data_IF_944063140557
#
_entry.id   IF_944063140557
#
_cell.length_a   1.000
_cell.length_b   1.000
_cell.length_c   1.000
_cell.angle_alpha   90.00
_cell.angle_beta   90.00
_cell.angle_gamma   90.00
#
_symmetry.space_group_name_H-M   'P 1'
#
loop_
_entity.id
_entity.type
_entity.pdbx_description
1 polymer ?
#
# COMPACT_ATOMS: atom_id res chain seq x y z
N UNK A 1 -30.24 3.45 -49.77
CA UNK A 1 -30.49 2.41 -49.10
C UNK A 1 -29.20 1.87 -48.41
N UNK A 2 -28.18 2.00 -49.11
CA UNK A 2 -26.81 1.35 -48.62
C UNK A 2 -26.37 2.50 -47.25
N UNK A 3 -26.47 4.18 -47.12
CA UNK A 3 -26.16 4.32 -45.79
C UNK A 3 -26.50 3.89 -44.85
N UNK A 4 -27.98 3.72 -44.67
CA UNK A 4 -28.51 3.22 -43.31
C UNK A 4 -27.94 1.92 -43.59
N UNK A 5 -27.85 0.86 -43.85
CA UNK A 5 -26.91 -0.37 -43.47
C UNK A 5 -25.36 -0.16 -42.80
N UNK A 6 -24.93 1.09 -43.49
CA UNK A 6 -23.80 1.17 -42.99
C UNK A 6 -23.83 1.81 -41.58
N UNK A 7 -24.67 2.92 -41.57
CA UNK A 7 -24.94 3.66 -40.27
C UNK A 7 -25.40 2.65 -38.75
N UNK A 8 -26.06 1.70 -39.06
CA UNK A 8 -26.42 0.52 -38.29
C UNK A 8 -25.63 0.10 -38.12
N UNK A 9 -24.69 -0.71 -38.85
CA UNK A 9 -23.55 -1.33 -38.58
C UNK A 9 -22.67 -0.72 -38.06
N UNK A 10 -22.03 0.53 -38.28
CA UNK A 10 -21.33 1.28 -37.53
C UNK A 10 -21.99 1.59 -36.18
N UNK A 11 -23.10 1.59 -36.04
CA UNK A 11 -24.06 2.03 -34.41
C UNK A 11 -24.03 0.15 -33.80
N UNK A 12 -24.23 -0.38 -33.83
CA UNK A 12 -23.76 -2.25 -33.36
C UNK A 12 -22.82 -2.03 -33.31
N UNK A 13 -21.55 -2.03 -34.08
CA UNK A 13 -20.34 -2.02 -33.63
C UNK A 13 -19.76 -1.07 -32.45
N UNK A 14 -20.49 0.24 -32.18
CA UNK A 14 -19.84 1.14 -31.22
C UNK A 14 -20.79 0.85 -29.92
N UNK A 15 -21.77 0.05 -29.88
CA UNK A 15 -22.30 -0.48 -28.75
C UNK A 15 -21.78 -1.57 -28.43
N UNK A 16 -21.46 -2.30 -28.93
CA UNK A 16 -20.19 -4.07 -28.67
C UNK A 16 -19.26 -2.98 -27.93
N UNK A 17 -18.52 -2.30 -28.55
CA UNK A 17 -16.83 -1.91 -28.22
C UNK A 17 -17.39 -1.14 -26.92
N UNK A 18 -18.18 -0.25 -26.56
CA UNK A 18 -18.92 0.26 -25.46
C UNK A 18 -19.13 -0.63 -24.18
N UNK A 19 -19.79 -1.57 -24.71
CA UNK A 19 -20.18 -2.71 -23.88
C UNK A 19 -19.01 -3.75 -23.39
N UNK A 20 -18.74 -3.98 -24.44
CA UNK A 20 -17.23 -4.70 -24.27
C UNK A 20 -16.15 -4.31 -22.87
N UNK A 21 -15.58 -2.68 -23.51
CA UNK A 21 -14.87 -1.51 -22.36
C UNK A 21 -15.68 -2.05 -21.22
N UNK A 22 -17.41 -1.82 -20.65
CA UNK A 22 -17.45 -1.77 -19.41
C UNK A 22 -17.47 -2.98 -18.94
N UNK A 23 -17.64 -4.28 -19.39
CA UNK A 23 -17.22 -5.98 -18.92
C UNK A 23 -15.41 -5.62 -18.80
N UNK A 24 -14.75 -5.03 -19.77
CA UNK A 24 -13.92 -5.44 -19.30
C UNK A 24 -12.93 -4.71 -17.88
N UNK A 25 -13.45 -3.11 -17.91
CA UNK A 25 -13.22 -2.38 -16.80
C UNK A 25 -13.87 -3.11 -15.56
N UNK A 26 -15.62 -3.90 -15.54
CA UNK A 26 -15.91 -4.46 -14.12
C UNK A 26 -14.84 -5.71 -14.11
N UNK A 27 -14.47 -6.29 -14.79
CA UNK A 27 -13.82 -7.58 -14.56
C UNK A 27 -12.25 -7.21 -13.91
N UNK A 28 -11.62 -6.02 -14.42
CA UNK A 28 -10.16 -5.83 -13.82
C UNK A 28 -10.50 -4.77 -12.59
N UNK A 29 -11.67 -4.67 -12.08
CA UNK A 29 -11.74 -4.54 -11.16
C UNK A 29 -12.71 -5.07 -9.73
N UNK A 30 -12.86 -6.48 -10.24
CA UNK A 30 -13.10 -7.01 -9.12
C UNK A 30 -11.71 -7.85 -7.95
N UNK A 31 -12.66 -8.03 -6.84
CA UNK A 31 -11.65 -8.54 -5.63
C UNK A 31 -10.48 -9.01 -6.19
N UNK A 32 -10.77 -10.50 -7.09
CA UNK A 32 -9.30 -11.26 -6.86
C UNK A 32 -8.94 -11.62 -8.49
N UNK A 33 -8.94 -10.31 -9.10
CA UNK A 33 -8.53 -10.16 -10.76
C UNK A 33 -7.23 -9.76 -10.56
N UNK A 34 -5.94 -9.89 -9.48
CA UNK A 34 -4.87 -9.53 -9.34
C UNK A 34 -3.98 -9.55 -10.47
N UNK A 35 -3.45 -8.59 -11.43
CA UNK A 35 -2.92 -8.74 -12.39
C UNK A 35 -3.39 -8.96 -13.63
N UNK A 36 -5.03 -9.21 -13.94
CA UNK A 36 -5.59 -9.29 -15.24
C UNK A 36 -5.13 -7.86 -15.75
N UNK A 37 -4.56 -7.97 -17.16
CA UNK A 37 -4.74 -6.82 -18.39
C UNK A 37 -5.50 -7.55 -19.21
N UNK A 38 -6.48 -6.60 -19.51
CA UNK A 38 -8.10 -6.99 -19.96
C UNK A 38 -7.65 -5.63 -21.16
N UNK A 39 -6.71 -4.94 -21.78
CA UNK A 39 -6.70 -4.33 -23.04
C UNK A 39 -6.42 -4.76 -24.27
N UNK A 40 -6.00 -6.11 -24.06
CA UNK A 40 -6.39 -7.40 -25.23
C UNK A 40 -7.70 -7.50 -25.80
N UNK A 41 -8.82 -7.41 -24.58
CA UNK A 41 -9.85 -7.24 -25.10
C UNK A 41 -11.19 -6.54 -25.13
N UNK A 42 -10.24 -5.07 -25.62
CA UNK A 42 -11.08 -3.80 -25.94
C UNK A 42 -10.05 -2.86 -26.60
N UNK A 43 -9.62 -3.53 -27.55
CA UNK A 43 -8.81 -3.22 -28.92
C UNK A 43 -7.63 -2.10 -28.63
N UNK A 44 -7.13 -2.74 -27.12
CA UNK A 44 -5.75 -2.11 -26.71
C UNK A 44 -6.08 -0.77 -25.73
N UNK A 45 -7.33 -0.30 -25.75
CA UNK A 45 -7.95 0.65 -25.17
C UNK A 45 -7.49 0.69 -23.41
N UNK A 46 -7.09 1.78 -23.04
CA UNK A 46 -6.96 1.71 -21.59
C UNK A 46 -8.58 1.83 -20.60
N UNK A 47 -8.04 0.59 -19.91
CA UNK A 47 -9.25 0.14 -19.10
C UNK A 47 -9.03 1.13 -17.78
N UNK A 48 -10.05 1.60 -17.08
CA UNK A 48 -9.55 2.37 -15.58
C UNK A 48 -9.37 1.09 -14.81
N UNK A 49 -8.61 1.83 -13.86
CA UNK A 49 -8.38 0.74 -12.51
C UNK A 49 -9.25 1.58 -11.10
N UNK A 50 -9.99 1.03 -11.00
CA UNK A 50 -10.66 2.16 -9.78
C UNK A 50 -10.74 1.31 -7.92
N UNK A 51 -9.51 0.35 -8.00
CA UNK A 51 -9.48 -0.76 -6.77
C UNK A 51 -9.61 -0.27 -5.67
N UNK A 52 -10.28 1.25 -5.27
CA UNK A 52 -10.42 2.07 -3.97
C UNK A 52 -11.00 1.22 -3.34
N UNK A 53 -11.80 0.48 -3.31
CA UNK A 53 -12.61 -0.81 -2.56
C UNK A 53 -11.49 -2.10 -2.02
N UNK A 54 -11.17 -1.47 -0.77
CA UNK A 54 -10.11 -3.03 -0.63
C UNK A 54 -11.54 -3.71 -0.03
N UNK A 55 -12.10 -5.05 -0.47
CA UNK A 55 -12.66 -6.16 0.44
C UNK A 55 -12.91 -5.65 1.67
N UNK A 56 -12.25 -5.34 2.53
CA UNK A 56 -12.05 -5.60 4.10
C UNK A 56 -11.09 -3.83 4.21
N UNK A 57 -11.65 -3.12 3.86
CA UNK A 57 -10.51 -1.61 4.45
C UNK A 57 -10.42 -1.55 5.82
N UNK A 58 -9.51 -1.25 6.11
CA UNK A 58 -8.61 -0.80 7.40
C UNK A 58 -8.91 -1.45 8.93
N UNK A 59 -8.96 -3.20 8.16
CA UNK A 59 -9.24 -4.07 9.31
C UNK A 59 -7.39 -4.10 10.53
N UNK A 60 -6.15 -3.52 9.89
CA UNK A 60 -5.45 -3.31 10.64
C UNK A 60 -5.00 -2.06 10.38
N UNK A 61 -4.10 -1.59 11.66
CA UNK A 61 -2.97 -0.36 11.49
C UNK A 61 -1.89 -0.73 11.31
N UNK A 62 -0.73 -0.85 10.46
CA UNK A 62 0.50 -0.87 10.96
C UNK A 62 1.42 0.55 11.83
N UNK A 63 2.30 0.12 12.81
CA UNK A 63 2.75 0.96 13.84
C UNK A 63 4.71 0.59 13.39
N UNK A 64 5.12 1.58 13.45
CA UNK A 64 5.95 1.74 13.19
C UNK A 64 7.14 1.80 14.68
N UNK A 65 7.33 1.04 15.34
CA UNK A 65 8.35 1.19 16.12
C UNK A 65 9.57 1.46 16.25
N UNK A 66 10.33 2.07 17.46
CA UNK A 66 11.67 2.03 17.09
C UNK A 66 12.55 2.01 18.96
N UNK A 67 13.42 1.61 18.97
CA UNK A 67 14.50 1.92 19.78
C UNK A 67 15.61 2.00 19.36
N UNK A 68 16.43 2.29 20.19
CA UNK A 68 17.85 2.96 20.39
C UNK A 68 18.93 1.92 21.71
N UNK A 69 20.38 1.80 20.84
CA UNK A 69 21.14 1.02 21.86
C UNK A 69 22.45 1.74 21.55
N UNK A 70 22.89 2.44 23.18
CA UNK A 70 24.37 3.24 23.10
C UNK A 70 24.93 2.18 22.32
N UNK A 71 26.61 2.56 21.67
CA UNK A 71 27.64 2.27 21.23
C UNK A 71 28.03 1.12 21.28
N UNK A 72 28.37 0.61 22.78
CA UNK A 72 28.56 -0.58 23.92
C UNK A 72 27.55 -1.81 23.70
N UNK A 73 26.40 -1.07 23.42
CA UNK A 73 25.40 -1.98 23.74
C UNK A 73 24.37 -2.20 25.27
N UNK A 74 25.02 -1.58 26.08
CA UNK A 74 24.93 -1.73 27.22
C UNK A 74 23.19 -1.35 27.49
N UNK A 75 22.73 -0.06 27.44
CA UNK A 75 22.07 0.51 27.45
C UNK A 75 20.91 0.22 25.89
N UNK A 76 19.50 -0.55 26.47
CA UNK A 76 18.65 0.04 25.20
C UNK A 76 17.81 0.14 25.62
N UNK A 77 16.95 1.52 24.66
CA UNK A 77 15.60 2.42 25.59
C UNK A 77 14.71 1.50 24.81
N UNK A 78 13.17 2.18 25.82
CA UNK A 78 11.84 1.36 25.74
C UNK A 78 12.12 1.63 23.91
N UNK A 79 10.81 0.83 23.70
CA UNK A 79 10.09 0.58 22.28
C UNK A 79 8.85 2.32 22.30
N UNK A 80 9.46 3.07 20.98
CA UNK A 80 8.99 4.17 21.05
C UNK A 80 8.08 4.16 19.64
N UNK A 81 6.78 4.57 19.86
CA UNK A 81 5.87 4.73 18.56
C UNK A 81 6.06 5.81 17.85
N UNK A 82 6.66 5.88 16.25
CA UNK A 82 6.99 6.92 16.10
C UNK A 82 6.22 7.01 14.45
N UNK A 83 5.24 6.37 14.67
CA UNK A 83 4.32 6.22 12.95
C UNK A 83 3.80 7.75 12.88
N UNK A 84 3.82 8.15 11.84
CA UNK A 84 3.56 9.30 11.52
C UNK A 84 1.89 10.15 11.67
N UNK A 85 1.41 10.76 12.69
CA UNK A 85 0.18 11.34 13.13
C UNK A 85 -0.47 11.58 11.67
N UNK A 86 -2.15 11.16 11.65
CA UNK A 86 -2.83 11.50 10.11
C UNK A 86 -3.28 12.89 10.89
N UNK A 87 -3.00 13.79 10.54
CA UNK A 87 -3.83 15.11 10.30
C UNK A 87 -4.96 15.11 9.45
N UNK A 88 -6.38 15.40 9.92
CA UNK A 88 -7.45 15.33 9.56
C UNK A 88 -7.96 17.05 9.29
N UNK A 89 -7.92 17.40 7.86
CA UNK A 89 -8.71 18.67 7.75
C UNK A 89 -9.94 18.45 6.59
N UNK A 90 -11.11 19.30 6.49
CA UNK A 90 -11.78 19.35 5.74
C UNK A 90 -11.50 19.71 4.39
N UNK A 91 -10.50 20.53 4.08
CA UNK A 91 -9.45 20.85 3.05
C UNK A 91 -8.79 19.74 2.25
N UNK A 92 -8.41 18.62 3.50
CA UNK A 92 -8.13 17.17 2.74
C UNK A 92 -8.73 16.81 1.70
N UNK A 93 -9.89 17.34 1.37
CA UNK A 93 -11.15 16.38 0.31
C UNK A 93 -10.41 16.83 -1.15
N UNK A 94 -10.03 18.04 -0.77
CA UNK A 94 -10.19 18.89 -2.17
C UNK A 94 -8.46 18.81 -2.07
N UNK A 95 -7.43 18.89 -1.57
CA UNK A 95 -5.80 18.78 -1.66
C UNK A 95 -5.25 18.63 0.08
N UNK A 96 -4.35 17.48 -0.35
CA UNK A 96 -3.84 16.39 0.23
C UNK A 96 -2.27 16.87 0.21
N UNK A 97 -1.55 18.08 0.09
CA UNK A 97 -0.51 17.39 -0.67
C UNK A 97 0.35 16.70 1.01
N UNK A 98 0.64 16.92 1.50
CA UNK A 98 1.24 16.43 2.91
C UNK A 98 1.11 15.06 3.55
N UNK A 99 -0.03 14.27 2.42
CA UNK A 99 -0.36 12.89 2.65
C UNK A 99 1.39 12.06 2.17
N UNK A 100 1.63 12.59 1.24
CA UNK A 100 2.84 12.04 0.50
C UNK A 100 3.56 11.17 0.68
N UNK A 101 4.43 11.77 1.67
CA UNK A 101 5.79 11.47 2.83
C UNK A 101 4.65 10.08 3.66
N UNK A 102 3.96 10.29 4.41
CA UNK A 102 3.46 9.42 5.16
C UNK A 102 2.56 8.44 4.25
N UNK A 103 2.08 8.19 3.43
CA UNK A 103 1.51 7.64 2.04
C UNK A 103 2.84 6.50 1.48
N UNK A 104 3.92 7.03 0.86
CA UNK A 104 5.15 6.72 0.89
C UNK A 104 5.96 5.63 1.86
N UNK A 105 5.67 5.82 3.06
CA UNK A 105 5.98 5.27 4.15
C UNK A 105 5.52 4.21 4.41
N UNK A 106 4.07 4.27 4.70
CA UNK A 106 3.09 2.99 4.70
C UNK A 106 3.10 2.19 3.21
N UNK A 107 3.33 2.66 2.29
CA UNK A 107 3.50 1.86 1.31
C UNK A 107 4.98 0.71 1.25
N UNK A 108 5.96 1.90 1.47
CA UNK A 108 7.49 0.68 2.06
C UNK A 108 7.01 -0.54 3.04
N UNK A 109 5.91 -0.04 4.27
CA UNK A 109 6.05 -1.03 5.05
C UNK A 109 5.15 -2.15 5.03
N UNK A 110 4.03 -1.90 4.00
CA UNK A 110 3.23 -2.80 3.21
C UNK A 110 4.05 -4.05 2.42
N UNK A 111 5.21 -3.17 1.56
CA UNK A 111 5.89 -3.65 0.53
C UNK A 111 7.14 -4.92 1.65
N UNK A 112 7.40 -4.52 2.89
CA UNK A 112 8.07 -5.51 3.70
C UNK A 112 6.95 -6.65 4.14
N UNK A 113 5.96 -6.40 4.50
CA UNK A 113 5.04 -7.31 4.81
C UNK A 113 4.70 -7.99 3.42
N UNK A 114 4.35 -7.99 2.28
CA UNK A 114 4.40 -8.88 1.48
C UNK A 114 5.37 -9.57 1.28
N UNK A 115 6.63 -8.97 1.61
CA UNK A 115 7.91 -9.85 1.15
C UNK A 115 7.98 -10.93 2.08
N UNK A 116 7.59 -10.41 4.08
CA UNK A 116 8.10 -11.42 4.82
C UNK A 116 6.85 -12.60 4.14
N UNK A 117 5.88 -12.41 3.58
CA UNK A 117 4.40 -13.07 3.46
C UNK A 117 4.99 -14.25 2.94
N UNK A 118 5.93 -13.67 1.46
CA UNK A 118 6.17 -14.47 0.88
C UNK A 118 7.55 -14.76 0.42
N UNK A 119 7.68 -15.28 2.04
CA UNK A 119 9.19 -16.11 2.70
C UNK A 119 10.46 -15.82 2.13
N UNK A 120 10.56 -14.07 1.48
CA UNK A 120 11.77 -14.00 1.24
C UNK A 120 12.73 -13.64 2.21
N UNK A 121 13.93 -14.22 1.90
CA UNK A 121 15.25 -14.32 2.43
C UNK A 121 15.51 -12.93 3.32
N UNK A 122 15.70 -12.77 4.56
CA UNK A 122 16.27 -11.37 5.15
C UNK A 122 17.39 -10.71 4.86
N UNK A 123 18.46 -11.58 3.76
CA UNK A 123 19.28 -11.01 3.10
C UNK A 123 18.82 -9.94 1.62
N UNK A 124 17.87 -10.46 1.34
CA UNK A 124 16.85 -9.62 0.33
C UNK A 124 15.96 -8.90 0.85
N UNK A 125 15.57 -9.08 1.98
CA UNK A 125 14.78 -7.97 2.34
C UNK A 125 15.24 -6.40 3.00
N UNK A 126 16.57 -6.86 3.68
CA UNK A 126 17.98 -6.17 4.41
C UNK A 126 18.49 -4.86 2.71
N UNK A 127 18.32 -5.29 1.64
CA UNK A 127 18.97 -4.87 0.59
C UNK A 127 17.97 -4.24 -0.31
N UNK A 128 16.18 -4.79 0.21
CA UNK A 128 15.63 -4.06 -0.60
C UNK A 128 15.07 -2.54 -0.56
N UNK A 129 14.67 -1.76 -1.17
CA UNK A 129 14.16 -0.20 -1.47
C UNK A 129 13.09 -0.06 -0.22
N UNK A 130 12.22 -0.92 0.08
CA UNK A 130 10.97 -0.31 1.19
C UNK A 130 11.94 -0.66 2.77
N UNK A 131 13.00 -1.38 2.83
CA UNK A 131 13.85 -1.76 3.72
C UNK A 131 14.63 -0.03 4.09
N UNK A 132 15.23 0.32 2.76
CA UNK A 132 15.45 1.37 3.41
C UNK A 132 14.98 2.71 3.41
N UNK A 133 14.01 3.08 2.67
CA UNK A 133 12.99 3.91 2.66
C UNK A 133 12.86 4.14 4.56
N UNK A 134 11.91 2.91 4.92
CA UNK A 134 11.70 2.99 6.24
C UNK A 134 12.90 2.52 7.39
N UNK A 135 14.16 2.62 7.35
CA UNK A 135 15.05 2.67 8.13
C UNK A 135 15.56 4.27 8.11
N UNK A 136 15.50 4.58 6.93
CA UNK A 136 15.99 6.10 6.70
C UNK A 136 14.81 7.12 7.64
N UNK A 137 13.43 6.82 7.38
CA UNK A 137 12.67 7.51 8.18
C UNK A 137 12.61 7.38 9.42
N UNK A 138 13.12 6.30 9.87
CA UNK A 138 13.58 5.77 11.75
C UNK A 138 14.75 6.92 11.57
N UNK A 139 15.73 6.78 11.01
CA UNK A 139 17.27 7.86 11.16
C UNK A 139 16.69 9.45 11.63
N UNK A 140 15.80 9.55 9.95
CA UNK A 140 14.83 11.11 10.40
C UNK A 140 14.40 11.35 11.78
N UNK A 141 13.90 10.32 12.30
CA UNK A 141 12.31 10.59 13.46
C UNK A 141 13.51 10.54 15.05
N UNK A 142 14.33 9.60 15.32
CA UNK A 142 14.75 9.25 16.03
C UNK A 142 16.25 10.82 16.74
N UNK A 143 16.39 11.96 16.61
CA UNK A 143 17.21 12.99 16.78
C UNK A 143 17.77 13.02 18.18
N UNK A 144 16.68 12.56 18.86
CA UNK A 144 16.67 12.80 20.39
C UNK A 144 17.30 11.38 21.04
N UNK A 145 17.93 10.23 19.94
CA UNK A 145 18.23 9.17 21.00
C UNK A 145 19.38 8.96 21.61
N UNK A 146 19.42 7.34 22.63
CA UNK A 146 20.11 7.02 23.51
C UNK A 146 21.70 7.02 22.51
N UNK A 147 21.71 6.71 21.69
CA UNK A 147 22.95 5.96 20.69
C UNK A 147 22.69 6.08 19.80
N UNK A 148 23.63 5.92 18.91
CA UNK A 148 23.89 5.76 17.10
C UNK A 148 23.03 5.07 16.29
N UNK A 149 23.21 3.34 17.00
CA UNK A 149 22.41 2.66 16.65
C UNK A 149 20.93 2.01 17.03
N UNK A 150 20.01 1.89 15.99
CA UNK A 150 18.88 1.56 16.61
C UNK A 150 18.22 0.26 15.58
N UNK A 151 17.00 0.08 15.82
CA UNK A 151 16.27 -1.04 15.73
C UNK A 151 14.83 -0.28 15.31
N UNK A 152 14.40 -1.01 14.63
CA UNK A 152 12.64 -0.97 14.31
C UNK A 152 11.87 -2.17 13.97
N UNK A 153 10.47 -2.12 14.15
CA UNK A 153 9.34 -3.10 14.19
C UNK A 153 8.28 -2.70 13.51
N UNK A 154 7.94 -3.58 12.75
CA UNK A 154 6.86 -3.18 12.10
C UNK A 154 5.58 -4.03 13.09
N UNK A 155 4.56 -3.50 13.40
CA UNK A 155 3.47 -4.35 14.33
C UNK A 155 2.05 -3.90 14.00
N UNK A 156 2.04 -4.75 13.10
CA UNK A 156 0.16 -4.52 12.84
C UNK A 156 -0.50 -4.94 14.11
N UNK A 157 -1.48 -3.78 14.10
CA UNK A 157 -2.97 -3.76 15.13
C UNK A 157 -4.09 -4.52 14.52
N UNK A 158 -4.73 -5.06 15.16
CA UNK A 158 -5.73 -5.69 14.79
C UNK A 158 -7.16 -5.24 15.70
N UNK A 159 -7.73 -4.15 15.84
CA UNK A 159 -8.41 -3.84 17.02
C UNK A 159 -9.57 -4.57 17.09
N UNK A 160 -10.38 -5.14 15.92
CA UNK A 160 -11.06 -6.29 15.94
C UNK A 160 -11.03 -7.85 16.59
N UNK A 161 -9.68 -7.56 16.57
CA UNK A 161 -9.06 -9.46 17.59
C UNK A 161 -9.10 -9.31 18.44
N UNK A 162 -9.42 -10.81 19.70
CA UNK A 162 -9.08 -11.11 20.88
C UNK A 162 -7.99 -10.03 21.21
N UNK A 163 -7.95 -9.73 22.58
CA UNK A 163 -6.93 -8.81 23.13
C UNK A 163 -5.04 -9.57 23.26
N UNK A 164 -5.16 -10.79 23.16
CA UNK A 164 -3.70 -11.31 22.65
C UNK A 164 -3.49 -11.82 21.67
N UNK A 165 -4.08 -11.00 20.61
CA UNK A 165 -3.72 -11.04 19.30
C UNK A 165 -4.00 -9.70 18.47
N UNK A 166 -3.99 -9.16 19.28
CA UNK A 166 -4.09 -7.55 18.72
C UNK A 166 -2.69 -6.93 17.79
N UNK A 167 -2.21 -7.62 18.52
CA UNK A 167 -0.37 -6.99 18.65
C UNK A 167 0.18 -7.83 17.60
N UNK A 168 0.30 -8.09 15.98
CA UNK A 168 0.99 -8.89 15.23
C UNK A 168 2.27 -8.72 14.56
N UNK A 169 3.57 -8.64 15.30
CA UNK A 169 5.00 -8.59 14.65
C UNK A 169 4.99 -8.60 13.71
N UNK A 170 5.98 -8.41 12.62
CA UNK A 170 6.13 -8.27 11.23
C UNK A 170 7.33 -8.64 11.08
N UNK A 171 8.34 -7.88 11.18
CA UNK A 171 9.71 -7.88 11.09
C UNK A 171 10.30 -7.15 12.24
N UNK A 172 11.32 -7.89 12.98
CA UNK A 172 11.97 -7.37 14.12
C UNK A 172 13.51 -7.01 13.74
#
# INVERSE_FOLDING_TARGET
MESKIVSTALGIAAIGAIGAHIAATTLQNTPDSYNLDMRPYVGGWSVPGWRFFAPNPGNQNVHLLVRTRDAEGTLVSDWKDVTPPVHHSVFNVLINPRSRGPKALFDAMQQLTVMRDNYAGLDWIFKSLPYELVADTCRGLIKDSVGPRFQYLLMNYVPSAPESERMQPILV
#
